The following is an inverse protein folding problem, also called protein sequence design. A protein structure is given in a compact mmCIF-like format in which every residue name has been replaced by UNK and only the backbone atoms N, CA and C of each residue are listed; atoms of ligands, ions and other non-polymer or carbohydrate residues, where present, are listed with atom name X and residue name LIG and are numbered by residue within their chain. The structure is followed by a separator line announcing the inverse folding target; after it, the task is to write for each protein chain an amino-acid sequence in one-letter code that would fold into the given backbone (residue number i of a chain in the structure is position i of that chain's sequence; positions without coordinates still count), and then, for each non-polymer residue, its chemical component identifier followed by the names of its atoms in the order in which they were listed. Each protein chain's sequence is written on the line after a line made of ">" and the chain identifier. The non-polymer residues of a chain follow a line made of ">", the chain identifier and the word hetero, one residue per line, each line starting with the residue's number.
data_IF_046742658689
#
_entry.id   IF_046742658689
#
_cell.length_a   1.000
_cell.length_b   1.000
_cell.length_c   1.000
_cell.angle_alpha   90.00
_cell.angle_beta   90.00
_cell.angle_gamma   90.00
#
_symmetry.space_group_name_H-M   'P 1'
#
loop_
_entity.id
_entity.type
_entity.pdbx_description
1 polymer ?
#
# COMPACT_ATOMS: atom_id res chain seq x y z
N UNK A 1 -15.35 -24.16 -20.25
CA UNK A 1 -15.22 -22.86 -20.69
C UNK A 1 -15.24 -22.23 -19.62
N UNK A 2 -15.70 -22.23 -18.21
CA UNK A 2 -15.38 -21.46 -17.06
C UNK A 2 -14.43 -21.29 -16.49
N UNK A 3 -13.01 -22.44 -16.46
CA UNK A 3 -11.86 -22.05 -15.78
C UNK A 3 -11.11 -20.75 -16.55
N UNK A 4 -10.89 -20.65 -17.27
CA UNK A 4 -10.26 -19.30 -17.97
C UNK A 4 -10.25 -17.95 -17.65
N UNK A 5 -11.87 -17.37 -17.24
CA UNK A 5 -11.91 -16.50 -16.85
C UNK A 5 -12.00 -16.35 -15.20
N UNK A 6 -12.27 -17.55 -14.86
CA UNK A 6 -12.10 -17.69 -13.54
C UNK A 6 -10.32 -17.26 -13.11
N UNK A 7 -9.28 -17.81 -13.92
CA UNK A 7 -7.92 -17.52 -14.01
C UNK A 7 -7.94 -15.96 -14.06
N UNK A 8 -8.52 -15.55 -14.83
CA UNK A 8 -8.22 -14.10 -15.15
C UNK A 8 -8.27 -13.04 -14.16
N UNK A 9 -9.21 -13.77 -13.44
CA UNK A 9 -9.61 -12.25 -12.07
C UNK A 9 -8.94 -12.57 -10.94
N UNK A 10 -8.61 -14.23 -10.53
CA UNK A 10 -7.94 -14.64 -9.50
C UNK A 10 -6.26 -13.66 -9.66
N UNK A 11 -5.68 -13.63 -11.27
CA UNK A 11 -4.42 -12.97 -11.46
C UNK A 11 -4.48 -11.71 -11.30
N UNK A 12 -5.92 -11.30 -11.78
CA UNK A 12 -5.63 -9.40 -11.26
C UNK A 12 -6.52 -9.78 -9.82
N UNK A 13 -6.79 -9.74 -8.98
CA UNK A 13 -7.11 -10.26 -8.15
C UNK A 13 -5.25 -9.59 -7.23
N UNK A 14 -4.62 -11.34 -7.28
CA UNK A 14 -3.30 -11.76 -6.94
C UNK A 14 -2.81 -10.16 -7.73
N UNK A 15 -2.85 -9.79 -8.26
CA UNK A 15 -1.64 -8.64 -9.00
C UNK A 15 -2.19 -7.42 -7.84
N UNK A 16 -3.06 -7.47 -7.62
CA UNK A 16 -3.76 -6.12 -6.75
C UNK A 16 -3.34 -6.51 -5.17
N UNK A 17 -3.70 -7.53 -4.56
CA UNK A 17 -3.44 -8.05 -3.29
C UNK A 17 -1.84 -8.15 -2.84
N UNK A 18 -0.95 -8.01 -4.19
CA UNK A 18 0.45 -8.37 -3.65
C UNK A 18 1.46 -7.04 -4.01
N UNK A 19 0.53 -5.84 -4.28
CA UNK A 19 0.64 -4.38 -3.60
C UNK A 19 1.20 -3.99 -2.24
N UNK A 20 2.21 -3.43 -1.98
CA UNK A 20 2.42 -3.01 -0.93
C UNK A 20 1.95 -1.49 -0.72
N UNK A 21 1.76 -0.84 0.39
CA UNK A 21 1.04 0.32 1.02
C UNK A 21 1.91 1.10 0.36
N UNK A 22 1.47 2.35 -0.16
CA UNK A 22 2.76 3.72 -0.06
C UNK A 22 2.53 5.19 0.03
N UNK A 23 2.48 5.76 0.81
CA UNK A 23 2.01 7.17 1.09
C UNK A 23 2.90 8.07 0.32
N UNK A 24 1.97 8.82 -0.98
CA UNK A 24 2.48 9.92 -1.75
C UNK A 24 1.67 10.91 -1.65
N UNK A 25 2.22 12.10 -1.50
CA UNK A 25 1.93 13.98 -1.32
C UNK A 25 1.45 14.16 -2.29
N UNK A 26 2.27 13.95 -4.00
CA UNK A 26 2.00 13.95 -5.29
C UNK A 26 1.97 12.86 -5.87
N UNK A 27 0.70 12.58 -7.06
CA UNK A 27 0.88 12.17 -8.09
C UNK A 27 2.33 11.51 -8.78
N UNK A 28 3.25 12.34 -8.91
CA UNK A 28 3.82 12.09 -9.04
C UNK A 28 5.20 11.59 -8.90
N UNK A 29 5.09 11.16 -7.55
CA UNK A 29 6.32 10.65 -6.41
C UNK A 29 6.26 9.26 -6.78
N UNK A 30 5.26 8.14 -7.42
CA UNK A 30 5.32 7.19 -7.47
C UNK A 30 5.51 7.08 -9.06
N UNK A 31 6.55 6.48 -9.63
CA UNK A 31 6.28 6.11 -11.42
C UNK A 31 5.83 5.13 -11.75
N UNK A 32 6.37 5.07 -12.77
CA UNK A 32 6.34 3.86 -13.77
C UNK A 32 6.13 2.53 -13.09
N UNK A 33 6.81 1.71 -13.24
CA UNK A 33 6.78 0.17 -12.38
C UNK A 33 6.68 0.21 -10.99
N UNK A 34 6.87 1.66 -10.74
CA UNK A 34 6.74 1.42 -8.76
C UNK A 34 5.19 1.68 -8.32
N UNK A 35 4.54 1.96 -9.96
CA UNK A 35 3.16 1.42 -9.53
C UNK A 35 2.57 0.02 -9.44
N UNK A 36 3.74 -0.96 -9.86
CA UNK A 36 3.21 -2.55 -9.86
C UNK A 36 3.49 -2.91 -8.68
N UNK A 37 4.00 -2.83 -7.91
CA UNK A 37 5.00 -2.88 -6.48
C UNK A 37 3.87 -2.33 -5.76
N UNK A 38 3.43 -1.01 -5.35
CA UNK A 38 2.54 -0.24 -4.82
C UNK A 38 1.89 0.41 -4.75
N UNK A 39 1.22 0.02 -3.87
CA UNK A 39 -0.82 0.72 -3.84
C UNK A 39 -0.54 2.04 -3.36
N UNK A 40 -0.98 3.12 -3.71
CA UNK A 40 -0.96 4.63 -3.23
C UNK A 40 -2.21 5.52 -3.93
N UNK A 41 -2.77 6.51 -3.55
CA UNK A 41 -3.74 7.43 -3.42
C UNK A 41 -3.25 8.66 -3.44
N UNK A 42 -2.73 9.28 -4.34
CA UNK A 42 -1.85 10.88 -3.65
C UNK A 42 -2.59 11.89 -2.81
N UNK A 43 -1.95 12.39 -1.66
CA UNK A 43 -2.51 12.85 -0.96
C UNK A 43 -3.55 12.09 0.47
N UNK A 44 -3.35 11.14 0.13
CA UNK A 44 -3.87 10.26 1.24
C UNK A 44 -2.68 10.29 2.13
N UNK A 45 -2.75 10.60 3.11
CA UNK A 45 -1.35 10.91 4.33
C UNK A 45 -1.39 10.01 5.90
N UNK A 46 -2.24 9.02 5.60
CA UNK A 46 -2.35 7.89 6.35
C UNK A 46 -2.29 6.45 6.03
N UNK A 47 -1.62 5.66 6.47
CA UNK A 47 -1.64 4.05 6.13
C UNK A 47 -2.73 3.44 6.11
N UNK A 48 -3.65 3.74 7.03
CA UNK A 48 -4.82 3.10 7.71
C UNK A 48 -5.80 3.88 6.81
N UNK A 49 -5.82 4.93 6.20
CA UNK A 49 -7.10 5.28 5.20
C UNK A 49 -6.96 4.90 3.66
N UNK A 50 -4.80 4.42 3.54
CA UNK A 50 -4.96 3.67 1.89
C UNK A 50 -4.91 2.58 2.23
N UNK A 51 -4.77 1.90 3.22
CA UNK A 51 -5.39 0.27 3.85
C UNK A 51 -6.90 0.09 3.25
N UNK A 52 -7.72 0.85 3.76
CA UNK A 52 -9.23 0.90 3.61
C UNK A 52 -9.28 0.65 2.53
N UNK A 53 -8.74 2.00 1.31
CA UNK A 53 -8.83 1.78 0.05
C UNK A 53 -8.61 0.53 -0.95
N UNK A 54 -7.48 0.10 0.11
CA UNK A 54 -7.11 -1.04 -0.79
C UNK A 54 -7.85 -2.05 -0.64
N UNK A 55 -7.94 -2.28 0.86
CA UNK A 55 -9.25 -3.43 0.87
C UNK A 55 -10.44 -3.61 0.18
N UNK A 56 -11.00 -2.37 0.29
CA UNK A 56 -12.54 -2.14 -0.66
C UNK A 56 -12.19 -2.70 -1.90
N UNK A 57 -10.95 -2.06 -2.61
CA UNK A 57 -10.80 -2.10 -3.94
C UNK A 57 -10.49 -3.92 -4.13
N UNK A 58 -10.21 -4.77 -3.44
CA UNK A 58 -9.61 -6.16 -3.04
C UNK A 58 -10.98 -6.91 -3.33
N UNK A 59 -12.03 -6.52 -2.19
CA UNK A 59 -13.47 -7.07 -2.22
C UNK A 59 -14.23 -6.48 -3.67
N UNK A 60 -13.88 -5.60 -3.85
CA UNK A 60 -15.17 -4.66 -4.97
C UNK A 60 -14.83 -6.00 -6.07
N UNK A 61 -12.95 -6.20 -6.31
CA UNK A 61 -12.64 -7.60 -7.26
C UNK A 61 -12.84 -8.87 -7.46
N UNK A 62 -12.83 -9.13 -5.97
CA UNK A 62 -13.08 -10.44 -5.40
C UNK A 62 -14.75 -10.71 -5.55
N UNK A 63 -15.58 -10.07 -5.09
CA UNK A 63 -17.41 -10.01 -5.41
C UNK A 63 -18.02 -9.66 -6.18
N UNK A 64 -17.06 -9.36 -7.35
CA UNK A 64 -17.64 -8.33 -8.84
C UNK A 64 -18.48 -7.23 -8.03
N UNK A 65 -17.94 -6.14 -7.37
CA UNK A 65 -18.84 -5.10 -6.79
C UNK A 65 -18.24 -3.73 -7.66
N UNK A 66 -19.41 -3.48 -8.21
CA UNK A 66 -19.20 -2.40 -9.30
C UNK A 66 -18.70 -1.02 -8.44
N UNK A 67 -19.05 0.12 -8.90
CA UNK A 67 -18.15 1.47 -8.55
C UNK A 67 -19.42 1.95 -7.33
N UNK A 68 -20.79 2.05 -7.90
CA UNK A 68 -21.34 2.90 -6.48
C UNK A 68 -21.77 1.75 -5.18
N UNK A 69 -21.29 0.76 -5.39
CA UNK A 69 -21.50 -0.57 -3.90
C UNK A 69 -19.82 -0.11 -3.18
N UNK A 70 -19.19 0.23 -4.03
CA UNK A 70 -17.49 0.56 -3.94
C UNK A 70 -17.81 1.62 -3.40
N UNK A 71 -17.92 2.99 -3.74
CA UNK A 71 -18.07 4.26 -3.37
C UNK A 71 -19.12 4.38 -2.17
N UNK A 72 -20.13 3.52 -2.01
CA UNK A 72 -20.92 3.91 -0.64
C UNK A 72 -20.41 3.23 0.62
N UNK A 73 -19.42 2.14 0.02
CA UNK A 73 -19.13 1.90 1.43
C UNK A 73 -17.84 2.53 1.94
N UNK A 74 -17.51 2.46 0.81
CA UNK A 74 -16.23 3.65 1.44
C UNK A 74 -16.81 5.20 1.75
N UNK A 75 -17.13 6.15 1.29
CA UNK A 75 -17.95 7.11 1.81
C UNK A 75 -18.33 6.89 3.43
N UNK A 76 -18.78 6.35 3.72
CA UNK A 76 -18.94 5.63 5.31
C UNK A 76 -17.91 5.40 6.37
N UNK A 77 -17.05 4.69 5.79
CA UNK A 77 -15.47 4.77 6.43
C UNK A 77 -14.48 6.02 6.15
N UNK A 78 -14.43 6.42 5.24
CA UNK A 78 -13.85 7.59 5.33
C UNK A 78 -14.60 8.95 5.64
N UNK A 79 -15.72 9.15 6.13
CA UNK A 79 -16.46 10.18 6.79
C UNK A 79 -16.17 9.85 8.39
N UNK A 80 -16.12 8.67 8.68
CA UNK A 80 -15.99 8.47 10.18
C UNK A 80 -14.68 8.48 10.49
N UNK A 81 -13.50 7.95 9.31
CA UNK A 81 -12.12 8.97 9.75
C UNK A 81 -12.04 10.32 9.47
N UNK A 82 -12.83 11.26 8.74
CA UNK A 82 -12.73 12.59 8.82
C UNK A 82 -11.56 12.39 7.40
N UNK A 83 -11.75 11.64 6.04
CA UNK A 83 -11.05 11.82 5.49
C UNK A 83 -12.24 11.89 4.10
N UNK A 84 -13.06 12.05 3.99
CA UNK A 84 -14.27 12.51 3.29
C UNK A 84 -14.50 13.83 2.78
N UNK A 85 -14.15 14.98 1.80
CA UNK A 85 -14.49 15.75 1.41
C UNK A 85 -13.37 16.48 1.65
N UNK A 86 -13.64 17.77 1.47
CA UNK A 86 -12.15 18.83 1.57
C UNK A 86 -11.80 18.60 2.75
N UNK A 87 -10.03 18.42 2.64
CA UNK A 87 -8.73 18.42 3.48
C UNK A 87 -7.74 18.80 3.30
N UNK A 88 -7.40 19.60 4.18
CA UNK A 88 -5.69 19.81 4.25
C UNK A 88 -4.82 19.07 4.50
N UNK A 89 -3.93 19.17 4.09
CA UNK A 89 -2.61 17.93 4.15
C UNK A 89 -1.29 18.33 4.31
N UNK A 90 -0.43 18.41 4.74
CA UNK A 90 0.69 18.84 4.94
C UNK A 90 1.81 17.61 4.42
N UNK A 91 3.07 17.99 3.52
CA UNK A 91 4.03 16.90 3.61
C UNK A 91 5.10 17.18 4.66
N UNK A 92 5.37 15.97 5.76
CA UNK A 92 6.22 16.00 6.47
C UNK A 92 7.75 16.04 6.33
N UNK A 93 7.68 15.86 5.40
CA UNK A 93 9.47 16.47 4.75
C UNK A 93 9.57 17.55 4.64
N UNK A 94 8.90 18.13 3.92
CA UNK A 94 8.91 19.76 3.26
C UNK A 94 8.26 20.53 4.30
N UNK A 95 7.19 20.48 4.80
CA UNK A 95 5.95 21.56 5.51
C UNK A 95 5.07 22.09 4.50
N UNK A 96 5.41 21.37 3.74
CA UNK A 96 4.72 22.27 2.19
C UNK A 96 2.89 21.70 2.56
N UNK A 97 1.81 22.71 2.49
CA UNK A 97 0.78 22.52 2.64
C UNK A 97 -0.36 22.55 1.62
N UNK A 98 -1.18 21.25 1.15
CA UNK A 98 -2.37 21.65 0.33
C UNK A 98 -3.75 20.63 0.79
N UNK A 99 -4.66 21.85 0.10
CA UNK A 99 -6.09 21.16 -0.26
C UNK A 99 -6.52 19.75 -1.16
N UNK A 100 -6.91 18.70 -0.36
CA UNK A 100 -7.11 18.15 -1.43
C UNK A 100 -8.45 17.06 -1.28
N UNK A 101 -9.38 17.09 -2.39
CA UNK A 101 -10.98 17.05 -2.13
C UNK A 101 -11.16 15.42 -2.58
N UNK A 102 -11.33 14.55 -1.34
CA UNK A 102 -11.77 12.81 -1.66
C UNK A 102 -13.58 13.18 -1.29
N UNK A 103 -13.56 12.98 -2.34
CA UNK A 103 -14.90 12.85 -3.37
C UNK A 103 -15.19 11.37 -4.61
N UNK A 104 -16.14 11.46 -4.78
CA UNK A 104 -17.09 10.72 -5.54
C UNK A 104 -16.19 10.20 -7.11
N UNK A 105 -15.38 11.62 -7.62
CA UNK A 105 -14.85 11.45 -8.59
C UNK A 105 -13.65 11.25 -8.19
N UNK A 106 -13.08 11.76 -7.12
CA UNK A 106 -11.55 10.72 -6.55
C UNK A 106 -11.25 9.40 -6.26
N UNK A 107 -12.73 8.91 -5.92
CA UNK A 107 -13.11 7.36 -5.65
C UNK A 107 -13.46 6.83 -6.90
N UNK A 108 -13.49 7.37 -7.73
CA UNK A 108 -14.21 7.05 -9.69
C UNK A 108 -12.63 6.65 -10.08
N UNK A 109 -11.90 7.71 -10.04
CA UNK A 109 -10.65 7.71 -10.78
C UNK A 109 -9.49 6.72 -10.15
N UNK A 110 -9.87 6.33 -8.45
CA UNK A 110 -8.68 5.72 -7.83
C UNK A 110 -9.64 3.98 -8.15
N UNK A 111 -10.89 3.51 -8.06
CA UNK A 111 -11.53 2.59 -8.37
C UNK A 111 -10.97 2.28 -9.94
N UNK A 112 -11.59 2.72 -11.01
CA UNK A 112 -11.01 2.35 -12.62
C UNK A 112 -9.93 1.92 -12.97
N UNK A 113 -8.84 3.20 -12.43
CA UNK A 113 -7.75 2.83 -12.77
C UNK A 113 -7.07 1.65 -12.28
N UNK A 114 -7.08 1.34 -10.90
CA UNK A 114 -6.50 0.01 -10.20
C UNK A 114 -7.52 -0.94 -10.76
N UNK A 115 -8.90 -1.19 -10.77
CA UNK A 115 -9.57 -2.63 -12.12
C UNK A 115 -8.76 -2.74 -12.95
N UNK A 116 -8.26 -1.82 -14.02
CA UNK A 116 -8.07 -1.39 -14.87
C UNK A 116 -6.72 -1.95 -15.14
N UNK A 117 -5.97 -1.61 -14.06
CA UNK A 117 -4.25 -2.31 -14.26
C UNK A 117 -4.19 -3.22 -14.02
N UNK A 118 -4.98 -3.80 -12.65
CA UNK A 118 -5.16 -5.12 -12.71
C UNK A 118 -5.54 -6.56 -13.56
N UNK A 119 -6.48 -5.79 -14.54
CA UNK A 119 -7.24 -6.66 -15.26
C UNK A 119 -6.28 -6.68 -16.40
N UNK A 120 -5.57 -5.49 -17.02
CA UNK A 120 -4.45 -5.44 -18.09
C UNK A 120 -3.05 -6.39 -17.58
N UNK A 121 -2.91 -6.61 -16.30
CA UNK A 121 -1.39 -7.15 -16.03
C UNK A 121 -2.20 -9.00 -16.31
N UNK A 122 -3.65 -8.89 -15.89
CA UNK A 122 -3.65 -10.84 -16.21
C UNK A 122 -3.70 -11.30 -17.61
N UNK A 123 -4.55 -9.89 -18.60
CA UNK A 123 -4.74 -9.76 -19.91
C UNK A 123 -3.59 -10.10 -20.63
N UNK A 124 -2.60 -9.06 -20.11
CA UNK A 124 -1.05 -9.24 -20.57
C UNK A 124 -0.67 -10.89 -20.59
N UNK A 125 -0.75 -11.15 -19.43
CA UNK A 125 -0.16 -12.56 -18.94
C UNK A 125 -0.70 -13.92 -20.10
N UNK A 126 -2.35 -13.55 -20.10
CA UNK A 126 -2.85 -14.42 -20.84
C UNK A 126 -2.46 -14.41 -22.59
N UNK A 127 -2.22 -13.16 -23.11
CA UNK A 127 -2.33 -12.90 -24.34
C UNK A 127 -0.65 -13.76 -24.40
N UNK A 128 -0.11 -13.60 -23.74
CA UNK A 128 1.79 -14.08 -24.20
C UNK A 128 1.25 -15.60 -23.73
N UNK A 129 0.47 -16.20 -23.61
CA UNK A 129 0.36 -17.59 -24.06
C UNK A 129 0.11 -17.94 -25.00
N UNK A 130 -0.52 -17.42 -25.95
CA UNK A 130 -1.06 -17.60 -27.25
C UNK A 130 0.25 -17.77 -28.52
N UNK A 131 0.54 -18.96 -28.68
CA UNK A 131 1.98 -18.96 -29.37
C UNK A 131 1.42 -18.62 -31.21
N UNK A 132 0.34 -19.03 -31.85
CA UNK A 132 -0.40 -18.62 -32.94
C UNK A 132 -1.11 -17.66 -33.06
N UNK A 133 -0.90 -16.63 -32.05
CA UNK A 133 -1.79 -15.09 -31.95
C UNK A 133 -0.43 -14.30 -32.03
N UNK A 134 -0.07 -14.00 -33.11
CA UNK A 134 1.10 -13.05 -33.36
C UNK A 134 0.89 -11.54 -33.38
N UNK A 135 -0.20 -11.46 -33.51
CA UNK A 135 -0.72 -9.73 -34.01
C UNK A 135 -1.68 -9.59 -32.08
N UNK A 136 -0.97 -8.20 -32.17
CA UNK A 136 -2.31 -7.65 -31.11
C UNK A 136 -3.15 -6.41 -31.77
N UNK A 137 -4.23 -6.62 -31.53
CA UNK A 137 -5.60 -5.31 -31.44
C UNK A 137 -5.83 -4.20 -30.29
N UNK A 138 -4.74 -2.97 -30.66
CA UNK A 138 -5.47 -2.03 -29.51
C UNK A 138 -7.18 -1.80 -29.97
N UNK A 139 -7.65 -1.85 -28.76
CA UNK A 139 -9.50 -1.42 -28.77
C UNK A 139 -9.57 -0.29 -27.70
N UNK A 140 -9.89 0.62 -28.31
CA UNK A 140 -10.12 2.31 -27.62
C UNK A 140 -11.96 1.78 -27.24
N UNK A 141 -11.90 2.14 -26.13
CA UNK A 141 -13.63 2.27 -25.87
C UNK A 141 -14.59 3.50 -26.80
N UNK A 142 -14.04 4.30 -27.26
CA UNK A 142 -14.79 5.08 -28.11
C UNK A 142 -15.77 5.90 -27.13
N UNK A 143 -15.24 6.58 -26.39
CA UNK A 143 -16.22 7.31 -25.51
C UNK A 143 -16.17 8.48 -25.98
N UNK A 144 -17.36 9.45 -25.78
CA UNK A 144 -17.01 11.05 -25.94
C UNK A 144 -15.45 11.43 -25.31
N UNK A 145 -14.81 11.10 -24.01
CA UNK A 145 -14.29 11.62 -22.77
C UNK A 145 -12.81 10.81 -23.48
N UNK A 146 -12.91 9.68 -24.36
CA UNK A 146 -11.22 9.01 -25.06
C UNK A 146 -10.52 9.98 -25.59
N UNK A 147 -9.40 9.88 -25.73
CA UNK A 147 -7.94 10.60 -25.83
C UNK A 147 -8.06 10.74 -27.64
N UNK A 148 -7.47 11.47 -27.66
CA UNK A 148 -7.61 11.65 -29.92
C UNK A 148 -6.64 10.41 -30.36
N UNK A 149 -5.25 10.22 -29.39
CA UNK A 149 -4.24 9.40 -29.47
C UNK A 149 -4.46 8.14 -29.45
N UNK A 150 -5.19 7.99 -28.76
CA UNK A 150 -6.24 6.37 -27.95
C UNK A 150 -7.09 5.70 -29.22
N UNK A 151 -7.82 6.77 -29.76
CA UNK A 151 -9.08 6.62 -30.91
C UNK A 151 -8.20 6.79 -32.25
N UNK A 152 -7.26 7.25 -32.33
CA UNK A 152 -6.25 7.03 -34.02
C UNK A 152 -6.25 5.57 -33.40
N UNK A 153 -6.00 4.50 -32.55
CA UNK A 153 -5.05 3.33 -32.35
C UNK A 153 -5.95 2.39 -32.20
N UNK A 154 -7.35 2.84 -32.33
CA UNK A 154 -8.36 1.48 -32.40
C UNK A 154 -8.33 0.94 -33.61
N UNK A 155 -8.78 -0.28 -33.97
CA UNK A 155 -8.22 -1.19 -34.27
C UNK A 155 -6.88 -1.34 -35.14
N UNK A 156 -5.81 -0.85 -34.99
CA UNK A 156 -5.00 -0.84 -35.46
C UNK A 156 -4.14 -2.46 -35.05
N UNK A 157 -3.61 -3.08 -35.54
CA UNK A 157 -2.97 -4.38 -35.29
C UNK A 157 -1.62 -4.30 -35.32
N UNK A 158 -0.83 -4.57 -34.27
CA UNK A 158 0.61 -4.25 -33.67
C UNK A 158 1.38 -5.59 -33.77
N UNK A 159 2.11 -6.38 -34.09
CA UNK A 159 3.28 -7.50 -33.54
C UNK A 159 3.46 -7.72 -32.59
N UNK A 160 2.77 -8.77 -31.92
CA UNK A 160 3.52 -8.98 -30.25
C UNK A 160 4.70 -8.43 -29.75
N UNK A 161 5.40 -8.63 -30.59
CA UNK A 161 7.13 -8.32 -29.95
C UNK A 161 7.55 -6.88 -30.60
N UNK A 162 6.52 -6.03 -31.11
CA UNK A 162 7.04 -4.88 -31.46
C UNK A 162 7.42 -3.83 -30.02
N UNK A 163 8.13 -3.00 -29.81
CA UNK A 163 8.52 -1.97 -29.10
C UNK A 163 7.60 -0.96 -28.34
N UNK A 164 6.04 -0.94 -29.42
CA UNK A 164 5.17 0.37 -29.07
C UNK A 164 4.76 -0.79 -27.39
N UNK A 165 4.61 -2.23 -27.63
CA UNK A 165 3.93 -2.33 -26.35
C UNK A 165 4.48 -2.69 -24.83
N UNK A 166 6.33 -1.94 -25.29
CA UNK A 166 7.05 -1.89 -24.07
C UNK A 166 6.47 -0.60 -22.98
N UNK A 167 6.42 0.40 -24.19
CA UNK A 167 5.07 1.68 -23.50
C UNK A 167 3.57 2.15 -23.53
N UNK A 168 3.23 1.03 -24.66
CA UNK A 168 1.99 1.84 -24.85
C UNK A 168 0.80 0.33 -24.51
N UNK A 169 0.83 -0.60 -23.46
CA UNK A 169 -0.25 -1.41 -23.06
C UNK A 169 -0.91 -0.85 -22.36
N UNK A 170 -2.18 -0.80 -22.46
CA UNK A 170 -3.38 -0.32 -21.61
C UNK A 170 -3.37 -0.73 -20.31
N UNK A 171 -3.54 0.54 -19.57
CA UNK A 171 -3.95 1.66 -19.11
C UNK A 171 -2.89 2.24 -19.75
N UNK A 172 -3.26 3.44 -20.81
CA UNK A 172 -1.97 4.29 -21.20
C UNK A 172 -2.23 5.93 -20.39
N UNK A 173 -3.07 5.94 -19.76
CA UNK A 173 -3.33 7.37 -18.44
C UNK A 173 -4.05 6.74 -17.77
N UNK A 174 -4.85 7.38 -16.34
CA UNK A 174 -5.42 7.65 -15.95
C UNK A 174 -7.14 7.15 -16.25
N UNK A 175 -8.35 6.71 -15.97
CA UNK A 175 -9.80 6.59 -16.40
C UNK A 175 -9.46 6.21 -17.70
N UNK A 176 -8.33 5.39 -18.25
CA UNK A 176 -8.13 4.73 -19.58
C UNK A 176 -8.58 3.73 -19.42
N UNK A 177 -9.91 2.89 -20.27
CA UNK A 177 -10.51 1.98 -20.52
C UNK A 177 -10.43 1.01 -22.41
N UNK A 178 -9.12 1.30 -22.18
CA UNK A 178 -8.68 0.44 -23.70
C UNK A 178 -8.01 -0.26 -23.10
N UNK A 179 -8.63 -1.73 -24.62
CA UNK A 179 -7.96 -2.87 -23.76
C UNK A 179 -7.28 -3.56 -25.10
N UNK A 180 -6.34 -4.77 -25.33
CA UNK A 180 -5.88 -5.63 -26.04
C UNK A 180 -6.68 -6.85 -26.82
N UNK A 181 -6.67 -7.24 -27.60
CA UNK A 181 -7.26 -8.61 -28.01
C UNK A 181 -5.67 -9.28 -29.10
N UNK A 182 -5.98 -10.63 -28.90
CA UNK A 182 -4.97 -11.27 -29.50
C UNK A 182 -5.76 -12.07 -31.02
N UNK A 183 -5.02 -11.88 -32.36
CA UNK A 183 -5.41 -12.30 -33.31
C UNK A 183 -4.25 -13.13 -34.53
N UNK A 184 -5.16 -13.87 -34.98
CA UNK A 184 -3.46 -14.62 -35.88
C UNK A 184 -3.40 -13.46 -36.90
N UNK A 185 -2.52 -13.88 -37.72
CA UNK A 185 -1.54 -12.83 -39.06
C UNK A 185 -2.49 -12.94 -39.72
N UNK A 186 -3.52 -13.97 -40.41
CA UNK A 186 -4.48 -14.44 -41.11
C UNK A 186 -5.43 -12.72 -40.84
N UNK A 187 -6.25 -13.42 -39.62
CA UNK A 187 -7.17 -12.33 -39.07
C UNK A 187 -6.40 -10.77 -39.18
N UNK A 188 -5.38 -10.50 -39.03
CA UNK A 188 -4.86 -9.51 -38.57
C UNK A 188 -4.81 -8.44 -40.06
N UNK A 189 -4.41 -9.33 -41.12
CA UNK A 189 -4.12 -8.61 -42.17
C UNK A 189 -5.95 -8.37 -43.58
N UNK A 190 -6.70 -9.32 -42.32
CA UNK A 190 -7.82 -9.24 -43.15
C UNK A 190 -8.79 -8.59 -42.81
N UNK A 191 -8.68 -7.88 -41.83
CA UNK A 191 -9.63 -7.37 -40.45
C UNK A 191 -8.81 -5.59 -39.75
N UNK A 192 -8.18 -5.71 -39.82
CA UNK A 192 -7.31 -4.22 -39.22
C UNK A 192 -6.31 -3.98 -39.91
N UNK A 193 -6.41 -2.69 -39.77
CA UNK A 193 -5.17 -1.74 -40.28
C UNK A 193 -3.72 -2.04 -39.57
N UNK A 194 -2.72 -2.80 -40.20
CA UNK A 194 -1.40 -3.26 -39.74
C UNK A 194 -0.62 -1.92 -39.27
N UNK A 195 0.11 -1.49 -38.30
CA UNK A 195 0.98 -0.69 -37.82
C UNK A 195 2.51 -1.37 -37.88
N UNK A 196 3.64 -0.85 -38.01
CA UNK A 196 4.83 -1.07 -37.52
C UNK A 196 5.58 0.13 -36.68
N UNK A 197 6.13 0.05 -35.91
CA UNK A 197 6.88 0.56 -34.50
C UNK A 197 6.06 2.17 -34.81
N UNK A 198 4.66 1.60 -34.11
CA UNK A 198 4.41 3.05 -33.71
C UNK A 198 4.95 3.75 -32.88
N UNK A 199 4.75 5.32 -32.67
CA UNK A 199 4.72 5.98 -32.20
C UNK A 199 4.10 6.03 -30.27
N UNK A 200 4.58 5.71 -29.28
CA UNK A 200 4.12 5.74 -28.05
C UNK A 200 2.43 6.76 -27.75
N UNK A 201 1.93 6.13 -27.31
CA UNK A 201 0.94 6.93 -27.09
C UNK A 201 0.07 6.70 -25.56
N UNK A 202 1.43 6.72 -24.88
CA UNK A 202 0.85 6.87 -22.72
C UNK A 202 1.61 7.52 -22.37
N UNK A 203 0.52 8.50 -21.53
CA UNK A 203 1.51 9.58 -20.70
C UNK A 203 2.62 8.84 -19.66
N UNK A 204 3.37 10.17 -19.55
CA UNK A 204 4.62 9.91 -18.86
C UNK A 204 4.64 8.85 -17.76
N UNK A 205 3.79 8.98 -16.90
CA UNK A 205 3.61 8.00 -15.57
C UNK A 205 2.92 6.29 -16.17
N UNK A 206 2.44 6.12 -16.94
CA UNK A 206 1.86 5.23 -17.76
C UNK A 206 2.57 4.63 -18.87
N UNK A 207 3.97 5.25 -19.25
CA UNK A 207 5.14 4.86 -20.14
C UNK A 207 5.60 3.68 -19.38
N UNK A 208 5.61 2.41 -19.38
CA UNK A 208 6.40 1.16 -18.98
C UNK A 208 5.86 0.19 -19.30
N UNK A 209 6.72 -1.52 -18.91
CA UNK A 209 6.24 -2.33 -19.87
C UNK A 209 5.21 -3.07 -18.89
N UNK A 210 3.89 -3.28 -19.31
CA UNK A 210 3.24 -3.77 -18.10
C UNK A 210 3.09 -5.29 -18.17
N UNK A 211 3.82 -5.75 -18.98
CA UNK A 211 3.81 -6.99 -19.36
C UNK A 211 5.21 -7.73 -18.63
N UNK A 212 6.02 -7.22 -18.09
CA UNK A 212 6.82 -7.43 -17.23
C UNK A 212 6.19 -7.87 -15.66
N UNK A 213 6.67 -8.82 -15.17
CA UNK A 213 6.41 -8.72 -13.71
C UNK A 213 7.45 -8.54 -12.91
N UNK A 214 6.91 -7.14 -12.38
CA UNK A 214 7.75 -6.08 -11.20
C UNK A 214 7.65 -6.28 -9.74
N UNK A 215 6.65 -7.23 -9.52
CA UNK A 215 6.00 -7.39 -8.09
C UNK A 215 7.01 -8.14 -7.46
N UNK A 216 7.59 -8.24 -6.43
CA UNK A 216 8.52 -8.51 -5.49
C UNK A 216 7.76 -10.00 -5.05
N UNK A 217 8.55 -11.43 -5.45
CA UNK A 217 7.56 -11.91 -4.62
C UNK A 217 7.24 -12.37 -3.23
N UNK A 218 6.54 -12.94 -3.09
CA UNK A 218 5.90 -12.73 -1.30
C UNK A 218 6.83 -13.25 -0.67
N UNK A 219 7.90 -14.34 -1.07
CA UNK A 219 8.96 -14.94 -0.60
C UNK A 219 10.26 -14.68 -0.61
N UNK A 220 10.46 -13.47 -0.36
CA UNK A 220 11.99 -12.84 0.07
C UNK A 220 11.77 -12.98 1.59
N UNK A 221 11.90 -14.81 1.82
CA UNK A 221 12.33 -14.67 3.48
C UNK A 221 13.97 -14.06 3.58
N UNK A 222 14.11 -12.97 4.88
CA UNK A 222 14.81 -12.49 5.06
C UNK A 222 15.74 -13.71 5.66
N UNK A 223 17.09 -13.95 5.26
CA UNK A 223 17.89 -14.81 5.97
C UNK A 223 17.78 -14.53 6.92
N UNK A 224 17.76 -14.69 8.46
CA UNK A 224 18.11 -13.64 9.64
C UNK A 224 18.98 -14.03 10.00
N UNK A 225 20.02 -14.96 9.48
CA UNK A 225 21.26 -15.16 10.05
C UNK A 225 22.75 -14.96 10.55
N UNK A 226 23.11 -13.77 9.62
CA UNK A 226 24.74 -13.09 9.84
C UNK A 226 24.27 -11.69 10.21
N UNK A 227 23.18 -10.69 9.28
CA UNK A 227 22.70 -9.47 10.09
C UNK A 227 21.95 -9.03 11.26
N UNK A 228 21.71 -9.37 12.23
CA UNK A 228 20.97 -9.39 13.40
C UNK A 228 21.69 -8.43 14.43
N UNK A 229 21.29 -7.25 14.57
CA UNK A 229 21.88 -6.53 15.76
C UNK A 229 22.07 -7.42 17.01
N UNK A 230 22.93 -7.50 17.98
CA UNK A 230 22.47 -8.15 19.48
C UNK A 230 21.90 -7.50 19.94
N UNK A 231 20.86 -8.21 20.68
CA UNK A 231 20.06 -7.57 21.92
C UNK A 231 20.54 -6.49 22.57
N UNK A 232 19.85 -5.26 22.81
CA UNK A 232 20.61 -4.03 23.43
C UNK A 232 20.81 -4.59 24.77
N UNK A 233 21.81 -3.50 25.39
CA UNK A 233 21.32 -3.92 26.86
C UNK A 233 20.39 -2.85 27.51
N UNK A 234 19.87 -3.41 28.13
CA UNK A 234 18.52 -2.91 29.07
C UNK A 234 19.35 -2.34 30.09
N UNK A 235 18.44 -0.67 30.04
CA UNK A 235 18.58 0.28 30.80
C UNK A 235 18.55 0.11 31.88
N UNK A 236 18.64 0.43 33.01
CA UNK A 236 17.83 0.29 34.76
C UNK A 236 17.16 1.45 34.66
N UNK A 237 15.89 1.52 34.34
CA UNK A 237 15.05 3.15 34.68
C UNK A 237 13.74 2.62 35.52
N UNK A 238 14.12 1.52 36.85
CA UNK A 238 13.06 1.38 37.85
C UNK A 238 13.07 2.07 38.49
N UNK A 239 13.82 3.32 39.28
CA UNK A 239 14.14 4.77 39.71
C UNK A 239 13.40 5.37 39.07
N UNK A 240 13.40 5.61 38.32
CA UNK A 240 12.82 7.29 37.34
C UNK A 240 11.20 7.02 37.50
N UNK A 241 10.72 8.39 37.57
CA UNK A 241 9.04 8.64 37.69
C UNK A 241 8.85 8.39 36.29
N UNK A 242 7.19 8.43 36.08
CA UNK A 242 6.71 8.34 35.41
C UNK A 242 7.02 9.18 34.00
N UNK A 243 7.08 10.50 34.96
CA UNK A 243 7.56 12.07 33.73
C UNK A 243 8.69 11.86 33.31
N UNK A 244 9.93 11.28 34.29
CA UNK A 244 10.79 11.40 33.78
C UNK A 244 11.08 10.29 33.16
N UNK A 245 10.33 9.65 32.66
CA UNK A 245 10.71 8.20 31.94
C UNK A 245 9.77 8.69 30.30
N UNK A 246 8.72 9.19 30.38
CA UNK A 246 8.04 10.03 29.69
C UNK A 246 9.21 11.37 28.63
N UNK A 247 9.71 12.17 29.34
CA UNK A 247 11.08 13.00 28.81
C UNK A 247 11.99 11.92 28.32
N UNK A 248 12.45 11.07 28.70
CA UNK A 248 13.19 10.02 27.81
C UNK A 248 12.62 9.70 26.69
N UNK A 249 11.48 9.28 26.60
CA UNK A 249 10.99 9.12 25.50
C UNK A 249 10.90 10.25 24.34
N UNK A 250 10.58 11.53 24.63
CA UNK A 250 10.96 12.69 24.06
C UNK A 250 12.62 13.17 23.79
N UNK A 251 13.63 12.93 25.12
CA UNK A 251 14.86 12.54 24.34
C UNK A 251 15.28 11.85 23.31
N UNK A 252 14.82 10.60 23.37
CA UNK A 252 15.33 9.73 21.83
C UNK A 252 14.77 9.74 21.03
N UNK A 253 13.58 10.28 20.66
CA UNK A 253 12.98 10.81 19.47
C UNK A 253 13.60 12.05 19.08
N UNK A 254 14.13 13.03 20.08
CA UNK A 254 15.03 14.26 19.79
C UNK A 254 13.72 15.18 19.11
N UNK A 255 12.48 15.33 19.91
CA UNK A 255 11.10 15.76 19.67
C UNK A 255 10.69 16.28 21.07
N UNK A 256 10.03 17.25 21.02
CA UNK A 256 8.94 18.20 21.93
C UNK A 256 7.61 17.38 22.73
N UNK A 257 6.70 17.54 23.17
CA UNK A 257 5.69 17.01 23.21
C UNK A 257 4.40 17.93 22.35
N UNK A 258 3.85 17.36 21.88
CA UNK A 258 2.97 17.69 20.38
C UNK A 258 3.64 17.86 18.89
N UNK A 259 5.26 17.22 18.67
CA UNK A 259 5.72 17.58 17.55
C UNK A 259 5.30 15.98 17.04
N UNK A 260 5.30 15.51 15.78
CA UNK A 260 4.82 14.92 14.94
C UNK A 260 6.08 13.93 14.04
N UNK A 261 5.85 12.87 14.50
CA UNK A 261 6.91 11.87 13.78
C UNK A 261 6.47 11.23 12.81
N UNK A 262 7.54 11.14 11.84
CA UNK A 262 7.58 10.23 10.59
C UNK A 262 7.55 8.62 10.33
N UNK A 263 7.39 7.90 10.62
CA UNK A 263 7.57 6.43 10.70
C UNK A 263 8.49 5.73 8.97
N UNK A 264 8.83 4.85 9.38
CA UNK A 264 9.21 4.39 8.19
C UNK A 264 8.95 4.13 6.70
N UNK A 265 7.54 4.46 7.27
CA UNK A 265 6.43 3.96 5.64
C UNK A 265 5.96 5.54 5.30
N UNK A 266 6.34 6.49 6.11
CA UNK A 266 5.83 7.96 5.80
C UNK A 266 4.19 8.44 6.47
N UNK A 267 4.14 7.47 6.98
CA UNK A 267 3.09 7.89 8.18
C UNK A 267 2.67 9.09 9.21
N UNK A 268 2.15 9.33 10.10
CA UNK A 268 2.61 10.77 10.84
C UNK A 268 2.30 9.65 11.91
N UNK A 269 2.52 10.03 13.28
CA UNK A 269 3.09 9.42 14.47
C UNK A 269 2.53 10.63 15.62
N UNK A 270 2.01 10.83 16.11
CA UNK A 270 1.86 11.86 17.03
C UNK A 270 2.30 11.39 18.85
N UNK A 271 2.94 11.86 19.25
CA UNK A 271 3.84 11.68 20.80
C UNK A 271 2.77 12.22 21.53
N UNK A 272 2.03 12.28 21.51
CA UNK A 272 0.66 12.89 22.93
C UNK A 272 0.33 12.31 24.36
N UNK A 273 -0.32 12.45 25.07
CA UNK A 273 -0.92 11.81 26.35
C UNK A 273 -1.42 10.51 26.07
N UNK A 274 -2.21 10.58 24.75
CA UNK A 274 -2.94 9.01 24.52
C UNK A 274 -1.97 7.90 23.85
N UNK A 275 -0.63 8.38 23.73
CA UNK A 275 0.54 7.36 23.42
C UNK A 275 1.10 6.80 24.91
N UNK A 276 1.01 7.68 25.82
CA UNK A 276 1.68 7.68 26.73
C UNK A 276 0.51 6.96 28.46
N UNK A 277 -0.37 7.45 28.64
CA UNK A 277 -1.51 7.31 29.39
C UNK A 277 -2.98 6.26 29.06
N UNK A 278 -3.50 5.92 29.62
CA UNK A 278 -4.66 5.12 29.98
C UNK A 278 -5.91 6.36 30.46
N UNK A 279 -6.44 6.14 29.34
CA UNK A 279 -7.55 7.48 29.29
C UNK A 279 -8.64 7.27 30.70
N UNK A 280 -8.97 5.79 31.03
CA UNK A 280 -9.95 5.58 31.94
C UNK A 280 -9.18 5.56 33.27
N UNK A 281 -8.15 5.29 33.54
CA UNK A 281 -7.45 4.95 34.66
C UNK A 281 -6.66 6.03 34.91
N UNK A 282 -6.37 7.23 34.28
CA UNK A 282 -5.18 7.77 34.54
C UNK A 282 -3.83 7.56 35.32
N UNK A 283 -3.38 6.32 34.91
CA UNK A 283 -2.31 5.72 34.95
C UNK A 283 -1.22 5.49 33.52
N UNK A 284 0.05 5.34 33.54
CA UNK A 284 1.05 5.38 32.91
C UNK A 284 1.07 3.90 32.04
N UNK A 285 1.21 3.86 30.97
CA UNK A 285 1.27 2.95 30.43
C UNK A 285 2.99 2.27 30.16
N UNK A 286 4.11 3.40 30.87
CA UNK A 286 5.03 3.23 30.33
C UNK A 286 5.97 2.20 31.04
N UNK A 287 5.48 2.06 32.35
CA UNK A 287 6.11 0.64 33.59
C UNK A 287 5.77 -0.45 32.81
N UNK A 288 4.09 -0.49 32.64
CA UNK A 288 3.36 -1.84 32.13
C UNK A 288 4.28 -2.70 31.20
N UNK A 289 4.35 -3.86 31.84
CA UNK A 289 4.77 -5.48 30.77
C UNK A 289 7.11 -4.95 30.73
N UNK A 290 7.03 -4.40 31.69
CA UNK A 290 8.50 -3.65 31.54
C UNK A 290 8.97 -2.69 30.42
N UNK A 291 7.99 -2.17 29.55
CA UNK A 291 8.24 -1.64 28.51
C UNK A 291 9.45 -0.49 29.12
N UNK A 292 9.53 0.00 30.22
CA UNK A 292 10.26 1.44 30.22
C UNK A 292 12.20 0.85 30.13
N UNK A 293 12.57 -0.52 30.12
CA UNK A 293 13.97 -1.33 29.56
C UNK A 293 14.00 -0.64 28.59
N UNK A 294 13.36 -0.66 27.33
CA UNK A 294 13.75 -0.63 26.14
C UNK A 294 13.16 0.92 25.61
N UNK A 295 13.03 2.12 26.58
CA UNK A 295 12.51 3.22 26.11
C UNK A 295 13.86 3.77 25.07
N UNK A 296 14.87 3.58 25.18
CA UNK A 296 15.99 4.41 24.12
C UNK A 296 15.68 3.71 22.60
N UNK A 297 14.91 2.57 22.46
CA UNK A 297 14.78 1.70 21.41
C UNK A 297 13.27 2.19 20.44
N UNK A 298 12.87 2.58 20.87
CA UNK A 298 11.47 3.10 20.66
C UNK A 298 11.62 4.17 18.70
N UNK A 299 12.85 4.84 19.39
CA UNK A 299 13.41 5.56 17.75
C UNK A 299 13.14 4.55 16.44
N UNK A 300 14.18 3.56 16.95
CA UNK A 300 14.33 2.62 16.20
C UNK A 300 13.63 1.41 15.77
N UNK A 301 12.30 1.17 16.50
CA UNK A 301 10.88 0.73 16.13
C UNK A 301 10.15 1.62 15.22
N UNK A 302 10.36 3.19 15.45
CA UNK A 302 9.54 3.13 14.42
C UNK A 302 10.24 3.73 13.31
N UNK A 303 11.78 3.85 13.27
CA UNK A 303 12.48 4.43 12.28
C UNK A 303 12.98 3.64 11.40
N UNK A 304 13.52 2.69 12.16
CA UNK A 304 14.44 1.42 11.27
C UNK A 304 13.64 0.11 11.32
N UNK A 305 12.58 -0.38 11.87
CA UNK A 305 12.02 -1.85 11.82
C UNK A 305 12.51 -2.35 10.48
N UNK A 306 12.57 -3.77 10.83
CA UNK A 306 12.17 -4.72 10.19
C UNK A 306 11.48 -5.41 9.56
N UNK A 307 10.08 -5.17 10.47
CA UNK A 307 9.14 -5.18 9.49
C UNK A 307 7.64 -4.17 10.00
N UNK A 308 7.29 -4.39 9.32
CA UNK A 308 5.61 -3.11 9.71
C UNK A 308 4.56 -4.31 9.53
N UNK A 309 3.28 -4.44 10.01
CA UNK A 309 2.10 -5.02 9.78
C UNK A 309 0.91 -4.24 10.23
N UNK A 310 -0.06 -4.42 9.43
CA UNK A 310 -1.62 -3.89 9.62
C UNK A 310 -2.37 -4.83 9.22
N UNK A 311 -3.33 -4.53 10.81
CA UNK A 311 -4.33 -5.34 11.19
C UNK A 311 -5.31 -4.43 11.64
N UNK A 312 -6.48 -5.36 11.27
CA UNK A 312 -7.88 -4.50 12.35
C UNK A 312 -7.75 -4.76 13.93
N UNK A 313 -8.50 -4.03 14.58
CA UNK A 313 -8.55 -4.47 15.83
C UNK A 313 -9.45 -5.16 15.82
N UNK A 314 -9.55 -6.06 16.92
CA UNK A 314 -10.32 -7.02 17.25
C UNK A 314 -11.35 -6.91 18.43
N UNK A 315 -10.37 -6.22 19.18
CA UNK A 315 -11.48 -5.34 20.41
C UNK A 315 -12.50 -3.96 20.25
N UNK A 316 -13.94 -5.17 20.38
CA UNK A 316 -14.78 -3.91 20.22
C UNK A 316 -15.10 -2.40 20.80
N UNK A 317 -13.79 -2.03 21.84
CA UNK A 317 -13.17 -1.11 22.11
C UNK A 317 -12.78 0.31 21.26
N UNK A 318 -12.61 -0.75 20.18
CA UNK A 318 -11.37 0.45 19.21
C UNK A 318 -12.09 -0.20 17.89
N UNK A 319 -13.72 -0.58 17.77
CA UNK A 319 -14.04 -0.58 16.32
C UNK A 319 -13.61 0.51 15.79
N UNK A 320 -13.03 0.31 14.15
CA UNK A 320 -12.79 0.76 13.08
C UNK A 320 -11.15 1.67 13.58
N UNK A 321 -10.52 1.46 14.80
CA UNK A 321 -8.96 0.93 14.56
C UNK A 321 -8.47 0.53 13.79
N UNK A 322 -7.30 0.70 13.48
CA UNK A 322 -6.24 0.00 12.34
C UNK A 322 -5.05 -0.43 13.70
N UNK A 323 -4.76 -1.66 14.00
CA UNK A 323 -3.79 -2.18 14.97
C UNK A 323 -2.19 -1.87 13.66
N UNK A 324 -1.50 -1.31 13.78
CA UNK A 324 -0.17 -1.21 13.51
C UNK A 324 1.09 -1.25 14.41
N UNK A 325 1.56 -2.32 13.89
CA UNK A 325 2.62 -3.36 14.23
C UNK A 325 4.32 -3.08 13.71
N UNK A 326 4.83 -2.79 14.27
CA UNK A 326 6.69 -2.51 14.62
C UNK A 326 7.56 -3.88 14.63
N UNK A 327 8.27 -4.23 14.12
CA UNK A 327 8.70 -5.30 14.88
C UNK A 327 10.33 -4.90 14.56
N UNK A 328 11.15 -4.86 15.26
CA UNK A 328 12.50 -5.50 15.16
C UNK A 328 13.05 -6.69 15.53
N UNK A 329 14.31 -7.49 14.92
CA UNK A 329 14.53 -8.64 15.32
C UNK A 329 15.88 -8.23 15.69
N UNK A 330 16.13 -8.90 17.17
CA UNK A 330 18.04 -8.90 17.43
C UNK A 330 17.93 -10.19 17.74
N UNK A 331 19.59 -10.80 18.00
CA UNK A 331 19.98 -11.93 18.19
C UNK A 331 20.24 -11.96 19.38
N UNK A 332 19.83 -12.73 20.27
CA UNK A 332 20.27 -13.30 21.60
C UNK A 332 20.26 -14.79 22.05
N UNK A 333 21.02 -15.67 21.81
CA UNK A 333 21.09 -16.92 21.67
C UNK A 333 19.61 -17.54 21.17
N UNK A 334 19.90 -16.66 20.20
CA UNK A 334 18.10 -16.78 18.81
C UNK A 334 17.33 -15.80 18.65
N UNK A 335 16.74 -15.74 17.62
CA UNK A 335 16.02 -14.93 17.33
C UNK A 335 14.96 -14.20 18.32
N UNK A 336 15.57 -12.88 18.77
CA UNK A 336 14.53 -12.19 19.47
C UNK A 336 13.78 -11.10 18.80
N UNK A 337 12.70 -10.42 18.81
CA UNK A 337 11.95 -9.28 18.59
C UNK A 337 11.22 -8.36 19.38
N UNK A 338 11.79 -7.41 19.29
CA UNK A 338 11.27 -6.41 19.85
C UNK A 338 9.88 -5.59 19.20
N UNK A 339 9.06 -6.26 19.65
CA UNK A 339 7.28 -5.60 18.98
C UNK A 339 6.50 -4.25 19.74
N UNK A 340 6.53 -3.25 18.94
CA UNK A 340 5.40 -2.61 19.32
C UNK A 340 4.27 -2.52 18.69
N UNK A 341 2.99 -2.11 19.30
CA UNK A 341 1.57 -2.35 18.81
C UNK A 341 0.97 -0.93 18.90
N UNK A 342 0.83 0.06 17.71
CA UNK A 342 -0.07 1.07 18.10
C UNK A 342 -1.19 0.77 17.69
N UNK A 343 -2.49 1.60 18.17
CA UNK A 343 -3.93 1.53 17.60
C UNK A 343 -4.25 2.92 17.15
N UNK A 344 -4.24 2.78 15.82
CA UNK A 344 -4.76 4.10 15.23
C UNK A 344 -5.93 4.34 14.64
N UNK A 345 -7.10 5.58 14.90
CA UNK A 345 -8.00 5.54 13.74
C UNK A 345 -7.49 7.80 13.32
N UNK A 346 -7.81 7.65 12.40
CA UNK A 346 -7.17 8.88 11.57
C UNK A 346 -5.86 9.85 12.64
N UNK A 347 -6.06 10.69 13.27
CA UNK A 347 -4.99 11.31 13.62
C UNK A 347 -4.75 10.91 15.29
N UNK A 348 -5.56 10.25 15.85
CA UNK A 348 -5.63 9.35 17.03
C UNK A 348 -4.44 8.14 17.22
N UNK A 349 -4.00 8.11 17.90
CA UNK A 349 -2.65 6.89 18.02
C UNK A 349 -2.55 6.59 19.53
N UNK A 350 -3.21 5.48 19.50
CA UNK A 350 -3.39 4.47 21.29
C UNK A 350 -1.93 3.83 21.05
N UNK A 351 -0.74 3.97 21.76
CA UNK A 351 -0.33 2.56 22.23
C UNK A 351 -0.50 1.73 22.95
N UNK A 352 -1.13 0.76 22.28
CA UNK A 352 -1.45 -0.70 23.09
C UNK A 352 -0.26 -1.45 23.79
N UNK A 353 0.61 -1.97 23.35
CA UNK A 353 1.12 -2.34 23.97
C UNK A 353 2.98 -2.52 23.16
N UNK A 354 4.19 -2.48 23.53
CA UNK A 354 5.34 -2.62 23.43
C UNK A 354 5.86 -4.08 24.41
N UNK A 355 6.41 -5.00 23.72
CA UNK A 355 7.29 -6.48 24.86
C UNK A 355 8.39 -7.05 23.66
N UNK A 356 9.12 -7.09 24.61
CA UNK A 356 10.33 -8.37 24.00
C UNK A 356 9.83 -9.48 24.07
N UNK A 357 9.41 -10.13 22.54
CA UNK A 357 9.22 -11.49 22.50
C UNK A 357 10.17 -12.46 22.43
N UNK A 358 10.02 -13.61 23.18
CA UNK A 358 10.35 -15.03 23.28
C UNK A 358 9.96 -15.84 22.75
N UNK A 359 9.77 -15.99 21.72
CA UNK A 359 9.44 -17.32 20.67
C UNK A 359 7.90 -17.67 21.65
N UNK A 360 6.96 -16.76 21.79
CA UNK A 360 5.88 -17.39 22.63
C UNK A 360 5.18 -17.12 21.73
N UNK A 361 3.51 -18.12 21.52
CA UNK A 361 2.89 -18.27 20.95
C UNK A 361 1.53 -17.51 20.42
N UNK A 362 1.78 -16.10 21.67
CA UNK A 362 1.37 -14.77 21.22
C UNK A 362 2.29 -14.01 20.09
N UNK A 363 3.34 -14.22 20.05
CA UNK A 363 4.24 -13.63 18.50
C UNK A 363 3.80 -14.24 17.51
N UNK A 364 3.89 -15.63 17.58
CA UNK A 364 3.54 -16.05 16.74
C UNK A 364 2.16 -15.81 16.14
N UNK A 365 1.06 -15.21 17.14
CA UNK A 365 -0.27 -15.00 16.64
C UNK A 365 -0.40 -13.46 15.70
N UNK A 366 0.68 -12.79 16.63
CA UNK A 366 0.97 -11.40 16.06
C UNK A 366 1.56 -11.41 14.66
N UNK A 367 2.64 -12.18 13.98
CA UNK A 367 3.02 -12.24 12.77
C UNK A 367 1.77 -13.15 11.69
N UNK A 368 0.99 -14.40 12.52
CA UNK A 368 -0.13 -14.31 11.61
C UNK A 368 -1.54 -13.78 11.64
N UNK A 369 -1.41 -12.09 11.87
CA UNK A 369 -2.40 -11.36 11.78
C UNK A 369 -1.72 -10.01 10.91
N UNK A 370 -2.81 -9.98 9.77
CA UNK A 370 -2.70 -8.55 9.51
C UNK A 370 -1.98 -9.01 8.47
N UNK A 371 -1.79 -7.35 7.59
CA UNK A 371 -0.51 -7.76 6.27
C UNK A 371 0.65 -6.86 6.19
N UNK A 372 1.40 -7.41 5.93
CA UNK A 372 2.95 -6.80 6.33
C UNK A 372 2.73 -5.67 4.85
N UNK A 373 3.23 -4.65 5.49
CA UNK A 373 3.11 -3.30 4.33
C UNK A 373 4.92 -2.66 4.20
N UNK A 374 5.34 -3.29 5.05
CA UNK A 374 6.76 -3.08 5.13
C UNK A 374 7.62 -4.47 5.66
N UNK A 375 8.38 -4.51 4.62
CA UNK A 375 9.45 -5.47 5.65
C UNK A 375 11.04 -4.80 4.93
N UNK A 376 12.01 -5.15 5.73
CA UNK A 376 13.21 -4.41 5.84
C UNK A 376 13.90 -5.20 4.43
N UNK A 377 14.69 -5.09 3.50
CA UNK A 377 15.12 -6.37 2.70
C UNK A 377 16.88 -6.21 3.09
#
# INVERSE_FOLDING_TARGET
>A
MSNIFNKSVDEAYSYLENKGLKISFKYHEIKKQAHDRAFSAAGIMKTDVLNDLHEELKKAMKEGRNFNEFKNNLKELLTSKGWYGKKEITNPKTGEKRTININANRLKTIYHTNMQSAYAKARAKQLSTYSYKTYWVYKCALLEDSRSEHKKMHNCAIHRDDPFWKTSFPPNDYNCKCKVIAVSEKEARAKYKILENPKSIASKNFAYDKRENSQIPKETRISLDESLENLPKIQNYENLSDKELIDKVYEAFNVKKGDLLVDKIEDVISLDDDFFYDKKKQTTKIKKQNRHFYLDYFPKLINDPDEIRLSMDADPRFKGFTKKTYIKYFYDNGVKALVMVLNQKGNQINNKTMFLSEDNSYFKEILNQGKTIYKKQ
#
